data_IF_877638894472
#
_entry.id   IF_877638894472
#
_cell.length_a   1.000
_cell.length_b   1.000
_cell.length_c   1.000
_cell.angle_alpha   90.00
_cell.angle_beta   90.00
_cell.angle_gamma   90.00
#
_symmetry.space_group_name_H-M   'P 1'
#
loop_
_entity.id
_entity.type
_entity.pdbx_description
1 polymer ?
#
# COMPACT_ATOMS: atom_id res chain seq x y z
N UNK A 1 -6.08 -34.59 -4.07
CA UNK A 1 -5.95 -32.84 -4.51
C UNK A 1 -6.05 -31.98 -3.68
N UNK A 2 -4.67 -31.57 -3.18
CA UNK A 2 -4.54 -30.75 -2.36
C UNK A 2 -5.32 -29.30 -3.43
N UNK A 3 -6.25 -28.56 -2.90
CA UNK A 3 -6.86 -27.43 -3.12
C UNK A 3 -5.65 -26.18 -2.86
N UNK A 4 -4.56 -25.10 -3.28
CA UNK A 4 -4.41 -24.52 -2.68
C UNK A 4 -5.32 -23.58 -1.97
N UNK A 5 -4.12 -23.07 -1.26
CA UNK A 5 -4.86 -22.54 0.65
C UNK A 5 -6.16 -21.19 -0.84
N UNK A 6 -6.75 -21.15 0.26
CA UNK A 6 -7.84 -19.67 -0.01
C UNK A 6 -7.01 -18.54 0.31
N UNK A 7 -6.35 -18.25 -0.64
CA UNK A 7 -4.96 -16.79 0.17
C UNK A 7 -5.69 -15.51 -1.06
N UNK A 8 -5.58 -14.16 -0.43
CA UNK A 8 -5.64 -13.47 -1.30
C UNK A 8 -4.30 -12.82 -1.91
N UNK A 9 -4.33 -12.53 -2.96
CA UNK A 9 -2.82 -11.99 -3.69
C UNK A 9 -3.54 -10.42 -3.44
N UNK A 10 -2.23 -9.73 -2.96
CA UNK A 10 -2.54 -8.26 -3.13
C UNK A 10 -1.12 -8.05 -3.71
N UNK A 11 -1.21 -7.00 -4.87
CA UNK A 11 0.20 -6.34 -5.55
C UNK A 11 -0.13 -4.49 -4.99
N UNK A 12 0.47 -4.69 -4.76
CA UNK A 12 0.30 -2.89 -4.41
C UNK A 12 1.43 -1.88 -4.60
N UNK A 13 1.67 -0.69 -5.00
CA UNK A 13 2.68 0.50 -5.43
C UNK A 13 2.07 1.54 -5.77
N UNK A 14 3.21 2.79 -5.01
CA UNK A 14 2.58 4.10 -4.39
C UNK A 14 3.54 4.68 -5.48
N UNK A 15 2.79 5.83 -6.28
CA UNK A 15 4.00 6.70 -7.16
C UNK A 15 3.62 8.57 -6.62
N UNK A 16 4.66 8.78 -6.95
CA UNK A 16 4.43 10.47 -6.55
C UNK A 16 5.57 11.39 -7.60
N UNK A 17 4.78 12.52 -7.93
CA UNK A 17 5.44 13.73 -8.89
C UNK A 17 5.32 14.47 -8.24
N UNK A 18 6.86 14.64 -8.43
CA UNK A 18 7.78 15.31 -6.77
C UNK A 18 7.53 14.50 -5.51
N UNK A 19 8.56 14.89 -4.48
CA UNK A 19 8.19 14.50 -3.19
C UNK A 19 8.42 15.43 -2.36
N UNK A 20 8.10 16.38 -1.77
CA UNK A 20 6.38 16.11 -1.97
C UNK A 20 5.88 16.56 -2.91
N UNK A 21 4.59 16.07 -3.42
CA UNK A 21 3.72 16.20 -5.01
C UNK A 21 2.58 15.57 -5.14
N UNK A 22 1.83 15.60 -6.06
CA UNK A 22 0.49 14.96 -6.56
C UNK A 22 1.27 13.01 -6.67
N UNK A 23 0.40 12.64 -5.75
CA UNK A 23 0.97 11.36 -5.52
C UNK A 23 -0.54 10.48 -6.00
N UNK A 24 -0.45 9.01 -5.81
CA UNK A 24 -1.49 8.14 -6.59
C UNK A 24 -1.28 6.61 -5.51
N UNK A 25 -1.70 5.68 -5.45
CA UNK A 25 -2.06 4.43 -5.44
C UNK A 25 -2.40 3.58 -5.82
N UNK A 26 -1.85 2.21 -6.05
CA UNK A 26 -2.46 0.90 -7.33
C UNK A 26 -2.87 -0.15 -5.97
N UNK A 27 -3.78 -0.96 -6.48
CA UNK A 27 -3.78 -1.57 -5.99
C UNK A 27 -4.35 -3.65 -6.62
N UNK A 28 -3.64 -4.42 -7.08
CA UNK A 28 -4.13 -5.43 -7.80
C UNK A 28 -4.67 -6.46 -6.86
N UNK A 29 -5.52 -6.50 -7.00
CA UNK A 29 -6.41 -8.09 -5.74
C UNK A 29 -6.51 -9.17 -6.07
N UNK A 30 -6.32 -10.11 -5.99
CA UNK A 30 -6.52 -11.38 -6.91
C UNK A 30 -7.00 -12.25 -6.02
N UNK A 31 -8.14 -12.96 -6.30
CA UNK A 31 -8.87 -14.22 -5.36
C UNK A 31 -9.51 -15.15 -6.48
N UNK A 32 -9.14 -16.45 -6.08
CA UNK A 32 -9.81 -17.61 -6.81
C UNK A 32 -10.23 -17.34 -8.39
N UNK A 33 -8.92 -16.64 -9.26
CA UNK A 33 -9.25 -16.51 -10.71
C UNK A 33 -10.02 -15.51 -10.67
N UNK A 34 -10.70 -14.86 -9.92
CA UNK A 34 -11.71 -13.15 -9.91
C UNK A 34 -9.92 -11.96 -9.71
N UNK A 35 -10.31 -10.88 -11.01
CA UNK A 35 -9.12 -9.75 -10.32
C UNK A 35 -10.31 -8.71 -9.68
N UNK A 36 -9.55 -7.58 -9.29
CA UNK A 36 -10.30 -6.38 -8.37
C UNK A 36 -9.00 -5.11 -8.35
N UNK A 37 -9.12 -4.62 -9.43
CA UNK A 37 -8.21 -3.12 -9.27
C UNK A 37 -8.46 -1.98 -8.38
N UNK A 38 -8.36 -1.68 -7.74
CA UNK A 38 -8.11 0.06 -6.57
C UNK A 38 -7.38 0.85 -6.85
N UNK A 39 -7.58 2.06 -6.55
CA UNK A 39 -6.43 2.97 -7.05
C UNK A 39 -6.86 4.74 -6.47
N UNK A 40 -6.97 5.22 -6.24
CA UNK A 40 -7.13 6.96 -5.87
C UNK A 40 -5.61 7.67 -5.76
N UNK A 41 -6.08 8.98 -5.66
CA UNK A 41 -4.89 10.19 -5.52
C UNK A 41 -4.85 11.57 -4.34
N UNK A 42 -3.67 11.24 -4.25
CA UNK A 42 -3.81 12.69 -3.13
C UNK A 42 -2.74 13.67 -3.38
N UNK A 43 -3.31 15.12 -3.42
CA UNK A 43 -2.74 16.55 -4.61
C UNK A 43 -1.63 16.97 -3.74
N UNK A 44 -1.01 16.11 -2.46
CA UNK A 44 -0.11 16.61 -1.70
C UNK A 44 0.59 15.66 -0.82
N UNK A 45 1.32 14.49 -1.16
CA UNK A 45 1.96 13.84 -0.46
C UNK A 45 3.25 13.54 -0.69
N UNK A 46 3.84 12.24 -0.06
CA UNK A 46 5.00 11.88 -0.63
C UNK A 46 4.78 10.34 -0.78
N UNK A 47 5.93 9.11 -1.37
CA UNK A 47 6.12 8.36 -2.41
C UNK A 47 5.54 7.33 -1.38
N UNK A 48 6.60 7.77 -0.21
CA UNK A 48 6.09 6.63 0.51
C UNK A 48 4.95 6.54 1.56
N UNK A 49 4.06 7.25 1.59
CA UNK A 49 2.90 7.85 1.75
C UNK A 49 1.80 6.71 0.91
N UNK A 50 2.48 7.34 -0.08
CA UNK A 50 1.37 6.35 -1.07
C UNK A 50 1.47 4.52 -0.87
N UNK A 51 3.01 4.62 -1.20
CA UNK A 51 3.16 3.25 -0.84
C UNK A 51 2.18 2.25 0.40
N UNK A 52 2.10 2.87 1.48
CA UNK A 52 1.50 2.97 2.55
C UNK A 52 0.44 2.61 2.38
N UNK A 53 -0.19 3.33 1.72
CA UNK A 53 -1.74 3.87 1.22
C UNK A 53 -2.47 2.97 0.91
N UNK A 54 -1.57 2.30 -0.38
CA UNK A 54 -1.88 1.36 -1.43
C UNK A 54 -2.20 -0.21 -0.43
N UNK A 55 -0.75 -0.68 0.52
CA UNK A 55 -1.46 -1.74 1.27
C UNK A 55 -2.44 -2.01 1.97
N UNK A 56 -2.56 -0.79 2.43
CA UNK A 56 -4.09 -0.08 3.69
C UNK A 56 -4.92 -0.31 3.05
N UNK A 57 -5.35 0.52 1.85
CA UNK A 57 -6.53 0.16 0.86
C UNK A 57 -6.77 -1.45 0.68
N UNK A 58 -6.05 -2.31 0.02
CA UNK A 58 -5.78 -2.95 -0.08
C UNK A 58 -6.49 -3.95 0.79
N UNK A 59 -5.86 -3.97 2.37
CA UNK A 59 -6.08 -4.58 3.15
C UNK A 59 -7.89 -4.38 3.82
N UNK A 60 -8.04 -2.95 3.61
CA UNK A 60 -9.19 -2.28 3.90
C UNK A 60 -10.69 -2.81 3.07
N UNK A 61 -10.31 -3.38 1.91
CA UNK A 61 -11.47 -3.48 0.86
C UNK A 61 -11.61 -5.12 0.92
N UNK A 62 -10.97 -5.85 2.00
CA UNK A 62 -11.31 -6.89 2.23
C UNK A 62 -12.45 -6.80 3.56
N UNK A 63 -13.59 -8.02 3.35
CA UNK A 63 -14.58 -7.44 3.99
C UNK A 63 -14.69 -8.39 5.51
N UNK A 64 -13.69 -9.27 5.58
CA UNK A 64 -13.67 -10.27 6.96
C UNK A 64 -12.36 -10.47 6.87
N UNK A 65 -11.67 -11.18 8.40
CA UNK A 65 -10.34 -11.52 8.14
C UNK A 65 -9.99 -12.74 6.99
N UNK A 66 -8.94 -12.82 6.38
CA UNK A 66 -8.06 -13.45 5.16
C UNK A 66 -6.90 -13.61 5.67
N UNK A 67 -6.11 -15.18 4.93
CA UNK A 67 -5.00 -15.03 4.57
C UNK A 67 -4.79 -14.81 3.21
N UNK A 68 -3.82 -13.45 3.63
CA UNK A 68 -3.12 -12.14 2.02
C UNK A 68 -1.90 -12.60 2.34
N UNK A 69 -1.85 -12.28 0.65
CA UNK A 69 -0.22 -12.20 0.51
C UNK A 69 -0.44 -10.60 -0.16
N UNK A 70 0.90 -9.86 0.28
CA UNK A 70 0.90 -8.81 0.19
C UNK A 70 2.05 -8.88 -0.71
N UNK A 71 2.57 -8.33 -2.07
CA UNK A 71 3.68 -8.42 -2.93
C UNK A 71 3.75 -6.78 -3.01
N UNK A 72 5.17 -6.16 -2.60
CA UNK A 72 5.26 -4.64 -2.60
C UNK A 72 6.91 -5.08 -3.36
N UNK A 73 7.59 -3.83 -4.25
CA UNK A 73 8.45 -3.78 -4.34
C UNK A 73 9.30 -2.49 -2.99
N UNK A 74 8.13 -1.99 -2.83
CA UNK A 74 8.33 -0.73 -1.68
C UNK A 74 9.46 -1.45 -0.54
N UNK A 75 10.57 -0.86 -0.54
CA UNK A 75 11.59 -1.22 0.61
C UNK A 75 11.47 -0.57 2.25
N UNK A 76 10.27 0.74 1.90
CA UNK A 76 9.91 1.49 3.19
C UNK A 76 8.84 0.71 3.56
N UNK A 77 7.88 0.22 2.95
CA UNK A 77 6.96 -0.89 3.50
C UNK A 77 7.81 -2.28 4.12
N UNK A 78 8.49 -2.63 3.31
CA UNK A 78 9.16 -3.99 3.60
C UNK A 78 9.90 -3.49 5.01
N UNK A 79 10.73 -2.59 5.41
CA UNK A 79 11.78 -2.83 6.04
C UNK A 79 10.72 -1.94 7.32
N UNK A 80 9.96 -1.50 7.40
CA UNK A 80 8.83 -1.07 8.55
C UNK A 80 8.30 -1.75 8.88
N UNK A 81 7.84 -3.04 8.13
CA UNK A 81 6.26 -3.95 8.43
C UNK A 81 7.40 -5.60 9.20
N UNK A 82 8.84 -5.40 8.95
CA UNK A 82 9.65 -6.22 9.30
C UNK A 82 10.33 -6.14 10.14
N UNK A 83 10.88 -4.93 10.29
CA UNK A 83 11.89 -4.52 11.36
C UNK A 83 11.26 -3.38 12.24
N UNK A 84 10.94 -1.91 11.81
CA UNK A 84 10.81 -0.88 13.01
C UNK A 84 9.31 -0.67 13.43
N UNK A 85 8.58 -1.81 13.02
CA UNK A 85 7.31 -1.49 13.63
C UNK A 85 7.35 -2.57 14.97
N UNK A 86 8.35 -3.21 15.06
CA UNK A 86 8.07 -3.77 17.04
C UNK A 86 9.00 -2.71 17.77
N UNK A 87 9.56 -1.95 17.62
CA UNK A 87 10.48 -1.32 18.39
C UNK A 87 9.69 -0.42 18.76
N UNK A 88 9.35 0.28 17.37
CA UNK A 88 8.18 1.59 17.56
C UNK A 88 7.08 1.72 18.38
N UNK A 89 6.10 0.44 18.20
CA UNK A 89 5.48 -0.18 19.09
C UNK A 89 5.92 -0.17 20.72
N UNK A 90 7.13 -0.75 21.03
CA UNK A 90 7.66 -1.07 22.34
C UNK A 90 7.85 0.65 22.70
N UNK A 91 8.17 1.49 22.00
CA UNK A 91 8.57 2.82 22.06
C UNK A 91 7.19 3.47 22.31
N UNK A 92 5.99 3.58 21.89
CA UNK A 92 5.02 4.28 22.40
C UNK A 92 4.99 5.24 20.82
N UNK A 93 5.27 4.24 19.35
CA UNK A 93 5.54 4.96 18.25
C UNK A 93 6.22 6.25 18.38
N UNK A 94 7.57 6.54 19.08
CA UNK A 94 8.76 7.25 19.03
C UNK A 94 9.82 6.49 18.23
N UNK A 95 10.73 7.46 17.91
CA UNK A 95 11.74 7.02 17.57
C UNK A 95 12.98 6.64 18.51
N UNK A 96 14.02 6.13 18.54
CA UNK A 96 15.67 6.24 19.25
C UNK A 96 15.94 7.81 19.86
N UNK A 97 15.45 8.72 18.70
CA UNK A 97 15.49 9.83 18.94
C UNK A 97 14.87 10.95 20.25
N UNK A 98 13.70 9.70 19.95
CA UNK A 98 12.32 10.54 21.30
C UNK A 98 11.37 11.20 20.39
N UNK A 99 11.55 11.36 18.89
CA UNK A 99 10.50 11.92 18.05
C UNK A 99 9.63 11.06 17.57
N UNK A 100 8.11 11.60 16.84
CA UNK A 100 7.19 10.86 16.44
C UNK A 100 7.61 10.17 15.40
N UNK A 101 7.16 8.92 15.34
CA UNK A 101 7.16 8.45 13.78
C UNK A 101 7.03 8.76 12.82
N UNK A 102 7.92 9.07 12.08
CA UNK A 102 7.15 9.92 10.27
C UNK A 102 5.94 8.42 9.79
N UNK A 103 5.21 9.10 9.41
CA UNK A 103 3.84 8.31 8.96
C UNK A 103 3.34 7.62 9.86
N UNK A 104 3.33 8.10 11.23
CA UNK A 104 2.71 7.37 12.57
C UNK A 104 1.25 7.16 12.42
N UNK A 105 0.54 7.96 11.75
CA UNK A 105 -0.99 7.79 10.85
C UNK A 105 -1.43 6.82 10.36
N UNK A 106 -0.52 5.99 9.23
CA UNK A 106 -0.84 5.03 8.37
C UNK A 106 0.05 4.02 9.06
N UNK A 107 1.15 3.82 9.66
CA UNK A 107 1.25 2.61 10.43
C UNK A 107 0.58 2.32 11.50
N UNK A 108 -0.01 3.30 12.14
CA UNK A 108 -0.99 2.42 13.32
C UNK A 108 -1.99 1.69 12.53
N UNK A 109 -2.85 2.46 11.13
CA UNK A 109 -4.07 1.97 10.64
C UNK A 109 -3.56 0.83 10.04
N UNK A 110 -2.27 0.23 9.32
CA UNK A 110 -1.55 -1.04 9.26
C UNK A 110 -1.56 -2.27 10.02
N UNK A 111 -1.22 -1.55 11.06
CA UNK A 111 -0.85 -2.42 12.41
C UNK A 111 -2.21 -2.87 13.16
N UNK A 112 -3.40 -1.77 13.08
CA UNK A 112 -4.70 -2.72 13.05
C UNK A 112 -4.81 -3.55 12.05
N UNK A 113 -4.93 -3.19 10.53
CA UNK A 113 -5.15 -4.53 9.90
C UNK A 113 -4.26 -5.57 9.93
N UNK A 114 -3.25 -5.65 9.89
CA UNK A 114 -2.10 -6.73 10.59
C UNK A 114 -2.46 -7.25 11.13
N UNK A 115 -2.78 -7.02 12.47
CA UNK A 115 -3.81 -7.74 13.65
C UNK A 115 -4.83 -8.80 13.40
N UNK A 116 -5.94 -8.19 12.24
CA UNK A 116 -7.03 -8.25 11.45
C UNK A 116 -6.71 -9.69 10.85
N UNK A 117 -5.74 -9.60 9.79
CA UNK A 117 -5.06 -10.92 8.63
C UNK A 117 -3.98 -11.34 8.83
N UNK A 118 -4.39 -12.56 8.81
CA UNK A 118 -3.18 -13.50 8.70
C UNK A 118 -1.72 -12.91 7.17
N UNK A 119 -1.04 -12.02 7.56
CA UNK A 119 -0.41 -11.45 6.12
C UNK A 119 0.91 -12.47 6.71
N UNK A 120 1.15 -12.19 4.82
CA UNK A 120 2.68 -13.10 4.16
C UNK A 120 2.82 -11.43 3.53
N UNK A 121 4.16 -10.92 3.73
CA UNK A 121 4.92 -10.03 3.23
C UNK A 121 5.98 -11.00 2.18
N UNK A 122 5.58 -10.45 0.70
CA UNK A 122 6.34 -10.60 -0.75
C UNK A 122 6.80 -9.57 -0.95
N UNK A 123 8.58 -9.43 -0.97
CA UNK A 123 9.35 -8.54 -1.87
C UNK A 123 9.85 -8.64 -2.99
N UNK A 124 9.49 -7.99 -4.07
CA UNK A 124 10.30 -7.73 -5.68
C UNK A 124 10.99 -6.76 -5.72
N UNK A 125 11.90 -7.11 -6.40
CA UNK A 125 13.04 -5.98 -6.91
C UNK A 125 12.03 -5.08 -8.09
N UNK A 126 12.00 -3.86 -7.29
CA UNK A 126 11.29 -3.39 -8.82
C UNK A 126 10.26 -3.64 -9.42
N UNK A 127 9.26 -2.93 -10.03
CA UNK A 127 8.41 -3.26 -11.25
C UNK A 127 8.56 -4.13 -11.88
N UNK A 128 10.03 -4.39 -13.03
CA UNK A 128 10.13 -5.18 -13.88
C UNK A 128 10.16 -6.20 -13.86
N UNK A 129 9.10 -7.26 -14.76
CA UNK A 129 9.04 -8.61 -14.73
C UNK A 129 8.11 -9.39 -13.99
N UNK A 130 6.96 -8.44 -12.76
CA UNK A 130 5.99 -8.55 -13.03
C UNK A 130 4.68 -8.18 -12.78
N UNK A 131 3.77 -8.76 -13.81
CA UNK A 131 2.87 -8.12 -14.37
C UNK A 131 2.04 -7.51 -13.40
N UNK A 132 1.64 -7.88 -12.50
CA UNK A 132 0.63 -7.77 -11.72
C UNK A 132 1.29 -6.33 -10.74
N UNK A 133 2.37 -6.18 -10.52
CA UNK A 133 3.27 -4.88 -9.64
C UNK A 133 3.24 -4.45 -10.69
N UNK A 134 3.29 -4.55 -12.07
CA UNK A 134 3.42 -3.26 -13.16
C UNK A 134 2.11 -2.79 -13.43
N UNK A 135 1.13 -3.53 -13.34
CA UNK A 135 -0.23 -3.19 -12.81
C UNK A 135 -0.73 -2.23 -11.89
N UNK A 136 -0.20 -2.40 -11.01
CA UNK A 136 -0.36 -1.79 -9.59
C UNK A 136 0.00 -0.33 -9.54
N UNK A 137 1.24 -0.11 -10.39
CA UNK A 137 2.37 1.28 -10.97
C UNK A 137 1.42 1.78 -11.84
N UNK A 138 0.61 1.10 -12.91
CA UNK A 138 -0.17 2.22 -14.16
C UNK A 138 -1.51 2.73 -13.00
N UNK A 139 -1.74 1.16 -12.15
CA UNK A 139 -3.27 1.97 -11.41
C UNK A 139 -2.78 3.42 -10.06
N UNK A 140 -1.51 3.54 -9.86
CA UNK A 140 -0.99 4.42 -8.75
C UNK A 140 -0.96 5.63 -9.64
N UNK A 141 -0.40 5.57 -11.19
CA UNK A 141 -0.12 6.47 -12.07
C UNK A 141 -1.30 7.35 -12.34
N UNK A 142 -2.73 6.12 -12.64
CA UNK A 142 -3.93 6.57 -13.05
C UNK A 142 -4.73 7.50 -11.99
N UNK A 143 -4.17 6.99 -10.49
CA UNK A 143 -4.76 7.72 -9.25
C UNK A 143 -4.36 9.40 -9.71
N UNK A 144 -2.95 9.28 -9.87
CA UNK A 144 -2.35 10.69 -9.94
C UNK A 144 -3.32 11.61 -11.10
N UNK A 145 -3.16 10.81 -12.04
CA UNK A 145 -3.96 11.63 -13.20
C UNK A 145 -5.63 11.93 -13.06
N UNK A 146 -6.14 10.95 -12.37
CA UNK A 146 -7.77 11.14 -12.20
C UNK A 146 -7.80 12.39 -11.17
N UNK A 147 -6.77 12.36 -10.40
CA UNK A 147 -7.23 13.59 -9.59
C UNK A 147 -6.97 15.26 -10.34
N UNK A 148 -5.65 15.07 -10.79
CA UNK A 148 -5.30 16.25 -11.66
C UNK A 148 -6.63 16.66 -12.81
N UNK A 149 -7.85 15.78 -13.22
CA UNK A 149 -8.96 15.90 -14.13
C UNK A 149 -10.24 16.63 -13.34
N UNK A 150 -10.38 16.17 -11.82
CA UNK A 150 -11.70 16.66 -11.03
C UNK A 150 -11.09 18.07 -10.98
N UNK A 151 -9.80 18.24 -10.45
CA UNK A 151 -9.37 20.05 -10.24
C UNK A 151 -9.70 21.19 -11.92
N UNK A 152 -9.71 20.50 -12.94
CA UNK A 152 -10.00 21.24 -13.59
C UNK A 152 -11.57 21.99 -14.40
N UNK A 153 -12.84 21.71 -13.81
CA UNK A 153 -13.88 21.36 -13.76
C UNK A 153 -14.43 22.58 -12.85
N UNK A 154 -13.41 23.17 -11.68
CA UNK A 154 -14.10 24.43 -10.56
C UNK A 154 -13.70 25.51 -10.68
N UNK A 155 -13.29 26.06 -12.15
CA UNK A 155 -12.85 27.51 -12.32
C UNK A 155 -13.70 28.42 -13.64
N UNK A 156 -14.55 28.51 -13.13
CA UNK A 156 -15.93 29.53 -14.16
C UNK A 156 -16.46 30.32 -13.42
#
# INVERSE_FOLDING_TARGET
>A
MTQAPDIVHLYTDGACRGNPGPGGWGVVMAYKGHSKHLFGGVAHTTNNRMELLAVIKGLEALTRACKVRVTTDSQYVKNGITSWIHTWKRNGWRTSTKQEVKNIDLWQRLDELVARHQLEWAWVKGHSGHPENEAADRLANQGIDNRSSANATDSS
#
